data_IF_659697124805
#
_entry.id   IF_659697124805
#
_cell.length_a   1.000
_cell.length_b   1.000
_cell.length_c   1.000
_cell.angle_alpha   90.00
_cell.angle_beta   90.00
_cell.angle_gamma   90.00
#
_symmetry.space_group_name_H-M   'P 1'
#
loop_
_entity.id
_entity.type
_entity.pdbx_description
1 polymer ?
#
# COMPACT_ATOMS: atom_id res chain seq x y z
N UNK A 1 -1.72 16.95 17.99
CA UNK A 1 -1.75 16.00 17.71
C UNK A 1 -1.78 15.08 16.15
N UNK A 2 -2.63 15.35 16.07
CA UNK A 2 -3.38 15.70 14.26
C UNK A 2 -1.90 15.72 13.45
N UNK A 3 -1.28 16.82 13.74
CA UNK A 3 -0.46 16.99 12.69
C UNK A 3 0.65 15.81 12.83
N UNK A 4 1.16 14.88 13.82
CA UNK A 4 1.93 14.25 14.01
C UNK A 4 1.30 12.57 12.82
N UNK A 5 0.08 12.07 13.66
CA UNK A 5 -0.39 11.44 12.84
C UNK A 5 -0.46 11.59 11.37
N UNK A 6 -0.87 12.75 11.26
CA UNK A 6 -0.74 12.99 9.37
C UNK A 6 0.53 12.58 8.42
N UNK A 7 1.79 12.87 8.99
CA UNK A 7 3.04 12.79 9.10
C UNK A 7 3.33 11.76 8.78
N UNK A 8 2.90 10.72 10.06
CA UNK A 8 3.21 9.20 10.36
C UNK A 8 2.80 7.99 8.98
N UNK A 9 1.69 8.54 8.25
CA UNK A 9 0.36 8.03 7.30
C UNK A 9 1.01 8.13 6.47
N UNK A 10 1.57 9.65 5.62
CA UNK A 10 2.57 9.97 5.12
C UNK A 10 3.69 9.30 4.88
N UNK A 11 4.39 9.04 5.62
CA UNK A 11 5.64 8.46 5.81
C UNK A 11 4.72 6.07 5.29
N UNK A 12 4.07 6.00 6.25
CA UNK A 12 3.82 4.80 5.80
C UNK A 12 3.16 4.70 4.05
N UNK A 13 2.51 5.61 3.43
CA UNK A 13 1.92 5.54 2.55
C UNK A 13 3.39 5.60 1.06
N UNK A 14 4.33 6.51 1.60
CA UNK A 14 5.59 6.19 0.92
C UNK A 14 6.42 4.66 1.12
N UNK A 15 6.16 4.22 2.11
CA UNK A 15 6.38 2.98 2.29
C UNK A 15 6.00 2.08 1.54
N UNK A 16 4.81 2.07 1.75
CA UNK A 16 3.83 0.77 1.19
C UNK A 16 3.94 1.32 -0.35
N UNK A 17 4.01 2.72 -0.87
CA UNK A 17 4.04 2.56 -2.73
C UNK A 17 5.97 2.31 -3.11
N UNK A 18 7.18 2.27 -2.22
CA UNK A 18 8.02 1.66 -2.64
C UNK A 18 8.24 -0.35 -2.40
N UNK A 19 7.30 -0.52 -1.26
CA UNK A 19 7.05 -2.04 -1.68
C UNK A 19 6.43 -2.61 -2.86
N UNK A 20 5.14 -1.71 -3.48
CA UNK A 20 4.98 -1.70 -4.41
C UNK A 20 5.49 -1.95 -5.40
N UNK A 21 6.27 -0.91 -5.88
CA UNK A 21 7.64 -0.91 -6.54
C UNK A 21 8.47 -2.05 -6.66
N UNK A 22 8.80 -2.65 -5.73
CA UNK A 22 9.29 -4.05 -5.39
C UNK A 22 9.05 -5.13 -6.04
N UNK A 23 7.45 -5.05 -5.93
CA UNK A 23 6.73 -6.49 -6.25
C UNK A 23 6.44 -6.41 -8.21
N UNK A 24 6.34 -4.79 -8.17
CA UNK A 24 6.17 -4.69 -10.18
C UNK A 24 8.09 -5.11 -10.35
N UNK A 25 9.06 -4.92 -9.83
CA UNK A 25 10.11 -4.67 -10.58
C UNK A 25 10.50 -6.56 -10.35
N UNK A 26 10.30 -7.11 -9.05
CA UNK A 26 10.56 -8.33 -8.94
C UNK A 26 9.80 -9.57 -10.28
N UNK A 27 8.67 -8.79 -10.32
CA UNK A 27 7.64 -9.37 -11.31
C UNK A 27 8.11 -9.23 -12.63
N UNK A 28 8.78 -8.06 -13.16
CA UNK A 28 9.23 -8.04 -14.19
C UNK A 28 10.51 -8.63 -14.67
N UNK A 29 10.92 -8.78 -13.60
CA UNK A 29 12.81 -9.79 -14.10
C UNK A 29 12.22 -11.07 -14.29
N UNK A 30 10.93 -11.60 -13.58
CA UNK A 30 10.55 -13.06 -13.90
C UNK A 30 9.80 -13.13 -15.80
N UNK A 31 9.26 -12.19 -15.53
CA UNK A 31 8.87 -12.31 -17.14
C UNK A 31 9.53 -11.97 -18.28
N UNK A 32 11.12 -11.28 -17.99
CA UNK A 32 12.46 -11.18 -18.68
C UNK A 32 13.26 -12.66 -18.75
N UNK A 33 12.50 -13.43 -17.78
CA UNK A 33 13.49 -14.77 -17.69
C UNK A 33 14.84 -14.79 -16.87
N UNK A 34 14.78 -13.56 -16.16
CA UNK A 34 16.35 -13.59 -15.71
C UNK A 34 16.55 -14.02 -14.08
N UNK A 35 15.20 -14.48 -13.65
CA UNK A 35 15.17 -14.95 -12.31
C UNK A 35 14.42 -16.71 -12.41
N UNK A 36 14.65 -17.25 -11.27
CA UNK A 36 13.80 -18.47 -10.87
C UNK A 36 12.49 -18.11 -10.46
N UNK A 37 11.05 -18.58 -10.91
CA UNK A 37 9.94 -18.60 -10.08
C UNK A 37 9.92 -19.28 -8.48
N UNK A 38 10.44 -20.10 -8.50
CA UNK A 38 10.63 -20.12 -7.19
C UNK A 38 11.26 -19.45 -6.12
N UNK A 39 12.23 -18.60 -6.57
CA UNK A 39 13.09 -17.61 -5.76
C UNK A 39 12.51 -16.36 -5.77
N UNK A 40 11.67 -15.91 -7.07
CA UNK A 40 10.39 -14.80 -6.76
C UNK A 40 9.89 -15.04 -5.70
N UNK A 41 8.76 -16.48 -5.88
CA UNK A 41 7.74 -16.88 -5.33
C UNK A 41 8.10 -16.29 -3.62
N UNK A 42 9.25 -16.62 -3.31
CA UNK A 42 10.10 -16.57 -1.90
C UNK A 42 10.48 -15.44 -1.80
N UNK A 43 11.03 -14.11 -2.77
CA UNK A 43 10.71 -13.03 -2.30
C UNK A 43 9.70 -12.53 -2.08
N UNK A 44 8.74 -12.76 -3.11
CA UNK A 44 7.26 -11.85 -2.57
C UNK A 44 6.67 -11.97 -1.54
N UNK A 45 6.32 -13.77 -1.06
CA UNK A 45 6.04 -14.40 0.04
C UNK A 45 6.75 -13.59 1.39
N UNK A 46 7.77 -13.08 1.03
CA UNK A 46 8.58 -12.24 2.44
C UNK A 46 7.79 -10.99 2.59
N UNK A 47 6.86 -10.03 1.48
CA UNK A 47 7.17 -8.93 1.36
C UNK A 47 4.93 -8.68 1.62
N UNK A 48 4.84 -10.37 1.41
CA UNK A 48 3.18 -10.22 1.71
C UNK A 48 3.21 -9.81 3.34
N UNK A 49 3.79 -10.39 3.99
CA UNK A 49 3.35 -9.89 5.59
C UNK A 49 3.79 -7.96 5.80
N UNK A 50 5.32 -7.56 5.54
CA UNK A 50 5.58 -6.38 5.81
C UNK A 50 4.06 -5.48 5.13
N UNK A 51 3.37 -5.95 3.95
CA UNK A 51 2.39 -5.26 3.32
C UNK A 51 1.18 -5.03 4.24
N UNK A 52 0.43 -6.44 4.17
CA UNK A 52 -0.58 -6.06 5.57
C UNK A 52 -0.48 -5.35 6.78
N UNK A 53 1.08 -5.81 7.23
CA UNK A 53 0.84 -4.56 8.84
C UNK A 53 1.50 -3.11 8.45
N UNK A 54 1.86 -2.84 7.23
CA UNK A 54 1.62 -1.75 6.83
C UNK A 54 0.54 -0.62 6.52
N UNK A 55 -0.26 -2.00 5.73
CA UNK A 55 -2.01 -0.96 5.81
C UNK A 55 -2.24 -1.22 7.12
N UNK A 56 -2.48 -2.11 7.97
CA UNK A 56 -3.34 -2.33 9.18
C UNK A 56 -2.73 -1.11 9.92
N UNK A 57 -1.71 -0.81 10.12
CA UNK A 57 -1.15 0.49 10.76
C UNK A 57 -1.80 1.97 9.86
N UNK A 58 -1.78 1.84 8.83
CA UNK A 58 -2.28 3.39 7.84
C UNK A 58 -3.48 3.30 8.00
N UNK A 59 -4.56 2.05 8.36
CA UNK A 59 -5.56 2.21 8.74
C UNK A 59 -5.89 2.66 10.57
N UNK A 60 -5.07 2.23 11.01
CA UNK A 60 -5.48 2.34 12.36
C UNK A 60 -5.14 3.84 12.26
N UNK A 61 -4.25 4.40 12.24
CA UNK A 61 -3.66 5.96 11.98
C UNK A 61 -4.52 6.70 11.47
N UNK A 62 -5.58 6.31 9.72
CA UNK A 62 -6.62 6.94 9.67
C UNK A 62 -7.79 7.03 10.93
N UNK A 63 -8.07 6.09 11.38
CA UNK A 63 -9.18 5.69 12.21
C UNK A 63 -8.49 7.00 13.73
N UNK A 64 -7.67 6.86 14.11
CA UNK A 64 -7.24 7.67 15.22
C UNK A 64 -7.56 9.44 15.02
N UNK A 65 -7.13 9.53 13.63
CA UNK A 65 -7.02 11.47 13.16
C UNK A 65 -8.28 11.26 12.89
N UNK A 66 -9.39 10.56 12.84
CA UNK A 66 -10.94 10.75 12.88
C UNK A 66 -11.41 11.56 11.36
N UNK A 67 -10.63 10.81 10.43
CA UNK A 67 -10.34 11.39 8.87
C UNK A 67 -11.64 10.41 8.00
N UNK A 68 -12.86 10.47 7.60
CA UNK A 68 -13.88 9.42 7.16
C UNK A 68 -13.60 9.35 5.91
N UNK A 69 -12.92 10.29 4.81
CA UNK A 69 -12.69 10.47 3.63
C UNK A 69 -11.38 9.88 3.12
N UNK A 70 -10.12 9.66 4.14
CA UNK A 70 -9.09 9.30 3.90
C UNK A 70 -9.35 7.85 3.93
N UNK A 71 -10.36 7.38 5.08
CA UNK A 71 -10.95 5.69 5.38
C UNK A 71 -11.12 4.94 4.39
N UNK A 72 -12.25 6.03 4.10
CA UNK A 72 -13.10 5.41 2.37
C UNK A 72 -12.57 5.05 1.60
N UNK A 73 -11.51 5.90 0.97
CA UNK A 73 -10.28 5.66 -0.25
C UNK A 73 -9.47 4.38 0.24
N UNK A 74 -9.56 3.84 1.23
CA UNK A 74 -8.39 2.68 1.80
C UNK A 74 -9.18 1.36 2.38
N UNK A 75 -11.10 1.63 1.90
CA UNK A 75 -11.78 0.80 2.23
C UNK A 75 -11.49 -0.17 1.26
N UNK A 76 -11.89 0.10 -0.22
CA UNK A 76 -11.66 -1.08 -1.23
C UNK A 76 -10.04 -1.92 -1.09
N UNK A 77 -8.93 -1.24 -0.84
CA UNK A 77 -8.22 -1.73 -0.26
C UNK A 77 -7.63 -2.85 -0.06
N UNK A 78 -8.28 -2.42 1.39
CA UNK A 78 -8.64 -3.21 2.89
C UNK A 78 -9.19 -4.37 2.53
N UNK A 79 -10.59 -4.60 1.95
CA UNK A 79 -11.38 -5.65 1.58
C UNK A 79 -10.75 -6.46 0.42
N UNK A 80 -9.93 -5.81 -0.20
CA UNK A 80 -9.01 -6.29 -1.32
C UNK A 80 -8.04 -7.51 -0.52
N UNK A 81 -7.13 -6.86 0.89
CA UNK A 81 -6.09 -7.28 0.78
C UNK A 81 -7.11 -8.48 2.64
N UNK A 82 -8.22 -7.87 2.66
CA UNK A 82 -8.99 -9.27 3.71
C UNK A 82 -9.19 -10.31 2.72
N UNK A 83 -9.90 -9.62 1.76
CA UNK A 83 -10.78 -11.12 0.62
C UNK A 83 -9.28 -12.11 0.30
N UNK A 84 -8.05 -11.73 0.03
CA UNK A 84 -6.60 -12.27 -0.04
C UNK A 84 -6.12 -13.49 0.62
N UNK A 85 -6.51 -12.32 2.60
CA UNK A 85 -6.18 -13.15 3.62
C UNK A 85 -7.17 -14.20 3.41
N UNK A 86 -8.42 -13.90 3.48
CA UNK A 86 -9.55 -14.73 3.90
C UNK A 86 -9.40 -16.35 2.56
N UNK A 87 -9.18 -16.24 1.70
CA UNK A 87 -9.14 -17.29 0.50
C UNK A 87 -7.57 -18.25 0.86
N UNK A 88 -6.91 -17.79 1.87
CA UNK A 88 -5.45 -18.20 2.00
C UNK A 88 -4.58 -18.21 1.20
N UNK A 89 -4.77 -17.63 -0.30
CA UNK A 89 -3.73 -17.48 -1.00
C UNK A 89 -2.72 -16.54 -0.77
N UNK A 90 -2.11 -15.89 0.69
CA UNK A 90 -1.43 -15.39 1.05
C UNK A 90 0.22 -15.55 0.44
N UNK A 91 0.34 -16.97 0.14
CA UNK A 91 1.28 -17.55 0.13
C UNK A 91 1.09 -17.44 -1.94
N UNK A 92 2.12 -17.09 -2.57
CA UNK A 92 2.19 -17.22 -3.91
C UNK A 92 2.99 -18.00 -4.06
N UNK A 93 2.33 -18.84 -4.80
CA UNK A 93 2.40 -20.52 -5.18
C UNK A 93 3.48 -20.31 -6.23
N UNK A 94 4.78 -20.87 -6.13
CA UNK A 94 5.79 -20.82 -8.02
C UNK A 94 5.03 -21.33 -8.30
N UNK A 95 4.41 -22.71 -8.42
CA UNK A 95 3.66 -23.40 -9.76
C UNK A 95 2.35 -22.15 -10.18
N UNK A 96 1.79 -21.91 -9.76
CA UNK A 96 0.60 -20.90 -10.05
C UNK A 96 1.42 -19.53 -11.10
N UNK A 97 2.03 -18.72 -10.17
CA UNK A 97 2.85 -17.61 -11.08
C UNK A 97 3.36 -17.95 -12.46
N UNK A 98 3.63 -18.95 -12.43
CA UNK A 98 4.60 -19.55 -14.10
C UNK A 98 3.77 -19.29 -15.04
N UNK A 99 2.21 -19.98 -14.59
CA UNK A 99 0.97 -19.70 -15.73
C UNK A 99 1.03 -18.48 -16.30
N UNK A 100 1.80 -18.12 -17.28
CA UNK A 100 1.63 -17.21 -18.17
C UNK A 100 0.01 -16.17 -18.10
N UNK A 101 -0.53 -16.73 -18.22
CA UNK A 101 -2.60 -16.22 -17.42
C UNK A 101 -2.41 -15.29 -16.25
N UNK A 102 -1.65 -16.36 -15.11
CA UNK A 102 -1.84 -15.55 -13.81
C UNK A 102 -0.66 -14.87 -13.91
N UNK A 103 0.38 -14.96 -14.17
CA UNK A 103 1.92 -14.05 -14.55
C UNK A 103 1.31 -12.65 -15.08
N UNK A 104 0.47 -12.47 -15.95
CA UNK A 104 0.28 -11.47 -17.04
C UNK A 104 -1.19 -10.53 -15.70
N UNK A 105 -1.69 -11.21 -15.35
CA UNK A 105 -2.55 -11.00 -14.46
C UNK A 105 -2.61 -10.66 -13.23
N UNK A 106 -1.23 -10.91 -12.27
CA UNK A 106 -0.34 -10.39 -11.28
C UNK A 106 0.41 -9.50 -11.43
N UNK A 107 0.67 -9.30 -12.80
CA UNK A 107 1.39 -7.40 -13.07
C UNK A 107 0.59 -6.43 -13.44
N UNK A 108 -0.59 -6.65 -14.01
CA UNK A 108 -1.81 -6.17 -13.75
C UNK A 108 -2.27 -5.49 -12.78
N UNK A 109 -2.44 -6.93 -12.00
CA UNK A 109 -3.24 -6.05 -10.54
C UNK A 109 -1.93 -5.18 -9.58
N UNK A 110 -0.01 -5.80 -9.61
CA UNK A 110 0.45 -4.70 -9.37
C UNK A 110 1.18 -3.45 -10.01
N UNK A 111 0.34 -3.53 -11.06
CA UNK A 111 0.39 -2.11 -11.87
C UNK A 111 -0.84 -1.30 -12.05
N UNK A 112 -2.02 -1.71 -11.43
CA UNK A 112 -2.89 -1.05 -11.06
C UNK A 112 -3.08 -0.62 -9.43
N UNK A 113 -2.76 -1.45 -8.67
CA UNK A 113 -2.23 -1.10 -7.06
C UNK A 113 -0.80 0.13 -7.27
N UNK A 114 -0.27 0.12 -8.13
CA UNK A 114 0.79 1.14 -7.97
C UNK A 114 0.70 2.34 -8.54
N UNK A 115 -0.47 2.24 -9.74
CA UNK A 115 -1.15 3.68 -9.63
C UNK A 115 -1.59 4.08 -8.30
N UNK A 116 -2.88 3.72 -7.72
CA UNK A 116 -3.74 3.56 -7.15
C UNK A 116 -2.74 4.22 -5.97
N UNK A 117 -1.57 3.94 -5.41
CA UNK A 117 -0.48 4.17 -4.58
C UNK A 117 -0.09 5.59 -4.70
N UNK A 118 0.10 5.67 -6.16
CA UNK A 118 0.61 7.04 -6.53
C UNK A 118 -0.33 8.20 -6.27
N UNK A 119 -1.82 7.73 -6.16
CA UNK A 119 -2.68 8.71 -6.10
C UNK A 119 -2.89 9.08 -4.82
N UNK A 120 -3.00 8.34 -3.81
CA UNK A 120 -2.76 8.20 -2.43
C UNK A 120 -1.70 8.99 -1.93
N UNK A 121 -0.13 8.83 -2.77
CA UNK A 121 0.61 9.66 -2.21
C UNK A 121 0.20 11.27 -2.36
N UNK A 122 -0.09 11.78 -3.67
CA UNK A 122 -0.79 13.15 -3.91
C UNK A 122 -1.69 13.81 -3.00
N UNK A 123 -3.05 12.47 -2.48
CA UNK A 123 -4.07 12.74 -1.54
C UNK A 123 -3.23 12.60 0.15
N UNK A 124 -2.19 11.55 0.33
CA UNK A 124 -1.58 12.20 1.65
C UNK A 124 -1.45 13.39 1.94
N UNK A 125 -0.34 14.00 0.61
CA UNK A 125 0.19 15.11 1.10
C UNK A 125 -0.59 16.37 1.19
N UNK A 126 -1.90 16.32 0.64
CA UNK A 126 -3.07 17.72 0.50
C UNK A 126 -3.14 17.02 2.08
N UNK A 127 -3.23 16.10 2.45
CA UNK A 127 -3.71 16.14 4.02
C UNK A 127 -3.01 16.50 5.20
N UNK A 128 -2.03 16.15 4.58
CA UNK A 128 -0.64 16.35 5.67
C UNK A 128 -0.49 18.34 6.00
N UNK A 129 -0.84 18.82 4.58
CA UNK A 129 -0.88 20.25 4.40
C UNK A 129 -2.06 21.01 5.29
N UNK A 130 -3.02 20.54 5.46
CA UNK A 130 -4.27 20.99 5.46
C UNK A 130 -4.09 20.90 7.13
N UNK A 131 -3.57 19.65 7.65
CA UNK A 131 -3.28 19.03 9.03
C UNK A 131 -2.33 20.23 9.70
N UNK A 132 -1.50 20.29 9.10
CA UNK A 132 -0.26 22.00 9.19
C UNK A 132 -0.90 23.30 9.38
N UNK A 133 -1.84 23.48 8.30
CA UNK A 133 -2.37 24.62 7.90
C UNK A 133 -3.33 24.99 9.06
N UNK A 134 -4.45 23.94 9.85
CA UNK A 134 -5.34 24.08 10.25
C UNK A 134 -4.47 24.22 12.10
N UNK A 135 -3.71 23.53 12.58
CA UNK A 135 -3.08 23.65 13.60
C UNK A 135 -2.27 24.95 13.48
N UNK A 136 -1.72 26.10 12.39
CA UNK A 136 -1.13 26.95 12.37
C UNK A 136 -2.54 27.75 12.46
N UNK A 137 -3.54 27.84 11.98
CA UNK A 137 -5.03 28.77 12.80
C UNK A 137 -5.37 29.04 13.80
N UNK A 138 -5.34 27.82 14.46
CA UNK A 138 -5.85 27.85 15.83
C UNK A 138 -4.47 28.04 16.61
N UNK A 139 -3.55 28.48 16.59
CA UNK A 139 -2.61 29.44 17.53
C UNK A 139 -3.30 30.81 17.15
N UNK A 140 -3.21 31.06 15.78
CA UNK A 140 -3.58 32.64 15.51
C UNK A 140 -4.79 33.25 16.10
N UNK A 141 -6.16 32.86 16.51
CA UNK A 141 -7.13 32.51 17.35
C UNK A 141 -7.11 33.14 18.71
N UNK A 142 -5.95 32.34 18.90
CA UNK A 142 -6.01 32.67 21.05
C UNK A 142 -5.20 33.58 21.17
N UNK A 143 -5.19 34.52 20.39
CA UNK A 143 -4.09 36.08 20.71
C UNK A 143 -5.21 36.67 20.66
#
# INVERSE_FOLDING_TARGET
>A
MDVLLAVLSFIDIVALTFLNGYWLITLDELELDHLNPADVARRLNKLVVPEMVLHGLLMFFCLLAWAPWVFLLNVPIAVWHARRVMRNEHLVDPTEILRFKNLRAARMEAIVKTVFYGFQIVYGMFWMVSAIVLSAKGRKGRK
#
